data_IF_705467778117
#
_entry.id   IF_705467778117
#
_cell.length_a   1.000
_cell.length_b   1.000
_cell.length_c   1.000
_cell.angle_alpha   90.00
_cell.angle_beta   90.00
_cell.angle_gamma   90.00
#
_symmetry.space_group_name_H-M   'P 1'
#
loop_
_entity.id
_entity.type
_entity.pdbx_description
1 polymer ?
#
# COMPACT_ATOMS: atom_id res chain seq x y z
N UNK A 1 12.20 4.70 8.87
CA UNK A 1 10.95 5.95 9.38
C UNK A 1 10.53 5.84 10.81
N UNK A 2 10.95 7.19 11.70
CA UNK A 2 10.16 7.15 12.69
C UNK A 2 9.19 6.89 13.35
N UNK A 3 8.59 6.63 14.10
CA UNK A 3 7.15 6.43 14.57
C UNK A 3 6.65 7.54 15.17
N UNK A 4 6.81 8.60 14.69
CA UNK A 4 6.88 10.53 15.59
C UNK A 4 5.51 10.76 15.55
N UNK A 5 4.73 11.17 16.78
CA UNK A 5 3.58 11.76 17.57
C UNK A 5 3.58 12.96 16.68
N UNK A 6 2.34 13.05 15.61
CA UNK A 6 2.33 15.13 15.37
C UNK A 6 2.00 15.66 16.44
N UNK A 7 2.43 16.37 16.93
CA UNK A 7 1.70 17.49 18.03
C UNK A 7 1.56 18.77 17.18
N UNK A 8 0.48 19.31 17.15
CA UNK A 8 -0.08 21.14 16.85
C UNK A 8 -0.19 21.58 17.86
N UNK A 9 0.51 22.77 18.21
CA UNK A 9 0.30 23.64 19.40
C UNK A 9 -1.29 24.65 19.45
N UNK A 10 -1.51 24.87 20.88
CA UNK A 10 -3.08 25.31 21.22
C UNK A 10 -2.38 26.00 22.22
N UNK A 11 -3.16 27.23 22.38
CA UNK A 11 -2.95 27.85 23.40
C UNK A 11 -2.53 27.75 24.76
N UNK A 12 -3.12 26.21 25.14
CA UNK A 12 -2.82 25.81 26.48
C UNK A 12 -1.81 24.70 26.60
N UNK A 13 -1.20 24.16 25.30
CA UNK A 13 -0.41 22.76 25.10
C UNK A 13 -0.04 22.60 24.15
N UNK A 14 -0.21 21.12 23.58
CA UNK A 14 -0.34 20.91 22.30
C UNK A 14 -1.92 19.83 21.71
N UNK A 15 -2.27 19.64 21.13
CA UNK A 15 -2.66 18.40 19.92
C UNK A 15 -2.48 18.07 19.75
N UNK A 16 -3.07 16.36 19.75
CA UNK A 16 -2.94 15.44 19.22
C UNK A 16 -3.94 14.69 18.51
N UNK A 17 -3.27 14.15 17.38
CA UNK A 17 -4.62 12.80 16.48
C UNK A 17 -3.43 12.06 16.16
N UNK A 18 -3.80 10.56 17.02
CA UNK A 18 -3.31 9.17 16.69
C UNK A 18 -3.98 8.24 16.84
N UNK A 19 -3.36 6.97 16.55
CA UNK A 19 -4.12 5.57 16.59
C UNK A 19 -2.74 5.00 17.46
N UNK A 20 -3.58 4.39 18.38
CA UNK A 20 -2.81 3.67 19.75
C UNK A 20 -3.26 2.23 19.20
N UNK A 21 -2.07 1.54 20.02
CA UNK A 21 -2.60 -0.08 20.41
C UNK A 21 -1.48 -0.85 20.28
N UNK A 22 -1.06 -1.37 21.07
CA UNK A 22 -0.47 -3.00 20.77
C UNK A 22 -0.37 -3.93 19.91
N UNK A 23 -1.38 -3.67 18.64
CA UNK A 23 -1.35 -4.41 17.69
C UNK A 23 -1.96 -3.66 16.71
N UNK A 24 -2.11 -3.62 15.46
CA UNK A 24 -2.74 -3.14 14.23
C UNK A 24 -3.94 -3.30 14.54
N UNK A 25 -4.52 -4.15 14.35
CA UNK A 25 -6.21 -4.76 15.22
C UNK A 25 -6.92 -3.98 16.34
N UNK A 26 -6.19 -3.76 16.98
CA UNK A 26 -6.43 -3.35 18.16
C UNK A 26 -6.31 -1.62 18.56
N UNK A 27 -6.03 -0.79 17.32
CA UNK A 27 -6.03 0.39 17.24
C UNK A 27 -7.08 1.30 18.01
N UNK A 28 -6.70 2.44 18.66
CA UNK A 28 -7.95 3.32 19.49
C UNK A 28 -7.44 4.69 18.32
N UNK A 29 -8.57 5.14 18.03
CA UNK A 29 -8.28 6.93 17.60
C UNK A 29 -8.66 7.10 18.82
N UNK A 30 -7.28 7.82 19.22
CA UNK A 30 -7.08 8.91 20.03
C UNK A 30 -7.23 10.22 19.82
N UNK A 31 -7.93 10.93 20.56
CA UNK A 31 -8.19 12.83 20.38
C UNK A 31 -7.66 13.23 21.21
N UNK A 32 -6.71 14.08 21.92
CA UNK A 32 -6.65 14.58 23.19
C UNK A 32 -5.41 15.87 23.23
N UNK A 33 -5.19 16.39 24.04
CA UNK A 33 -4.11 17.55 24.56
C UNK A 33 -2.82 17.04 25.54
N UNK A 34 -2.03 17.88 25.35
CA UNK A 34 -1.32 17.44 26.34
C UNK A 34 -1.03 19.03 26.65
N UNK A 35 -0.31 19.22 28.16
CA UNK A 35 -0.71 20.53 28.88
C UNK A 35 0.60 21.23 28.41
N UNK A 36 0.87 21.98 29.30
CA UNK A 36 2.45 22.76 29.68
C UNK A 36 3.49 21.84 30.83
N UNK A 37 2.84 21.18 31.64
CA UNK A 37 3.49 20.32 32.40
C UNK A 37 3.27 18.79 32.03
N UNK A 38 2.91 18.20 30.81
CA UNK A 38 3.00 16.96 30.57
C UNK A 38 1.51 16.37 30.52
N UNK A 39 0.70 17.05 31.33
CA UNK A 39 -0.64 16.03 31.55
C UNK A 39 -1.06 15.88 30.44
N UNK A 40 -1.89 14.59 30.26
CA UNK A 40 -2.70 14.78 29.13
C UNK A 40 -4.32 14.17 29.57
N UNK A 41 -5.00 14.81 28.40
CA UNK A 41 -6.45 14.82 28.92
C UNK A 41 -6.81 14.14 26.91
N UNK A 42 -7.53 13.35 27.53
CA UNK A 42 -8.29 12.65 26.00
C UNK A 42 -9.92 13.04 25.78
N UNK A 43 -10.26 13.83 25.00
CA UNK A 43 -10.85 14.40 24.25
C UNK A 43 -11.99 13.47 23.44
N UNK A 44 -11.39 12.00 22.86
CA UNK A 44 -12.32 11.19 22.55
C UNK A 44 -11.33 9.73 22.56
N UNK A 45 -12.21 8.70 22.58
CA UNK A 45 -11.22 7.59 22.30
C UNK A 45 -12.54 6.44 21.37
N UNK A 46 -11.90 6.23 20.08
CA UNK A 46 -12.48 5.24 19.31
C UNK A 46 -11.85 4.24 18.94
N UNK A 47 -12.76 3.38 18.75
CA UNK A 47 -11.89 1.89 17.96
C UNK A 47 -11.55 2.38 16.32
N UNK A 48 -10.27 1.93 16.16
CA UNK A 48 -9.67 2.94 14.83
C UNK A 48 -10.43 1.84 13.52
N UNK A 49 -10.69 1.16 14.08
CA UNK A 49 -10.22 -0.56 13.17
C UNK A 49 -8.82 -0.82 12.70
N UNK A 50 -8.64 -1.69 12.38
CA UNK A 50 -7.55 -1.71 11.19
C UNK A 50 -6.74 -0.63 11.01
N UNK A 51 -6.39 0.11 11.27
CA UNK A 51 -5.09 1.04 10.68
C UNK A 51 -5.16 0.89 9.15
N UNK A 52 -5.10 2.08 8.47
CA UNK A 52 -5.33 1.45 6.77
C UNK A 52 -4.61 0.91 6.55
N UNK A 53 -4.38 -0.20 5.92
CA UNK A 53 -3.40 -1.09 5.44
C UNK A 53 -2.65 -0.47 4.81
N UNK A 54 -1.31 -0.14 5.07
CA UNK A 54 -0.88 0.43 3.90
C UNK A 54 -0.91 -0.20 2.54
N UNK A 55 -1.05 0.60 1.27
CA UNK A 55 -1.64 -0.21 0.16
C UNK A 55 -0.75 -0.84 -0.73
N UNK A 56 -1.01 -2.42 -0.38
CA UNK A 56 0.16 -3.26 -0.92
C UNK A 56 -0.61 -4.72 -1.75
N UNK A 57 0.43 -5.44 -2.03
CA UNK A 57 1.11 -6.72 -2.87
C UNK A 57 0.92 -8.03 -2.05
N UNK A 58 -0.14 -8.82 -2.57
CA UNK A 58 -0.13 -10.13 -1.43
C UNK A 58 1.27 -10.69 -2.04
N UNK A 59 2.02 -11.18 -0.93
CA UNK A 59 2.75 -12.31 -0.75
C UNK A 59 3.03 -13.33 -2.27
N UNK A 60 3.76 -13.30 -2.89
CA UNK A 60 4.67 -14.50 -4.02
C UNK A 60 4.07 -13.47 -5.49
N UNK A 61 3.34 -12.62 -5.30
CA UNK A 61 3.23 -11.78 -6.69
C UNK A 61 4.62 -11.24 -7.39
N UNK A 62 4.55 -11.30 -8.64
CA UNK A 62 5.71 -11.83 -9.34
C UNK A 62 6.12 -10.08 -9.78
N UNK A 63 6.96 -9.67 -9.18
CA UNK A 63 7.61 -8.39 -9.81
C UNK A 63 8.40 -8.30 -11.29
N UNK A 64 8.34 -8.13 -12.06
CA UNK A 64 9.31 -8.23 -13.42
C UNK A 64 10.54 -7.47 -13.26
N UNK A 65 11.69 -8.12 -13.91
CA UNK A 65 12.96 -7.75 -13.60
C UNK A 65 13.57 -7.98 -15.11
N UNK A 66 14.49 -7.50 -15.60
CA UNK A 66 15.07 -8.03 -16.66
C UNK A 66 15.94 -9.35 -16.28
N UNK A 67 16.04 -10.14 -15.64
CA UNK A 67 16.44 -11.14 -15.26
C UNK A 67 15.22 -12.04 -14.78
N UNK A 68 13.89 -12.38 -14.64
CA UNK A 68 12.88 -12.74 -15.02
C UNK A 68 11.94 -12.18 -13.49
N UNK A 69 10.75 -13.20 -13.60
CA UNK A 69 10.11 -12.38 -12.74
C UNK A 69 10.44 -12.66 -11.35
N UNK A 70 10.37 -11.90 -10.51
CA UNK A 70 10.76 -12.43 -8.91
C UNK A 70 9.77 -11.98 -7.91
N UNK A 71 9.65 -13.24 -6.58
CA UNK A 71 8.40 -12.82 -5.96
C UNK A 71 8.99 -11.35 -4.89
N UNK A 72 7.79 -10.44 -5.02
CA UNK A 72 7.97 -9.40 -4.21
C UNK A 72 8.76 -9.10 -2.51
N UNK A 73 8.46 -10.33 -2.03
CA UNK A 73 9.25 -10.61 -0.68
C UNK A 73 10.42 -11.15 -0.16
N UNK A 74 11.07 -11.37 -2.03
CA UNK A 74 12.92 -11.62 -2.05
C UNK A 74 13.24 -10.63 -2.27
N UNK A 75 12.83 -9.62 -2.96
CA UNK A 75 13.38 -8.29 -3.40
C UNK A 75 14.17 -7.19 -2.17
N UNK A 76 15.39 -6.85 -2.57
CA UNK A 76 16.01 -6.38 -1.91
C UNK A 76 16.03 -4.13 -2.95
N UNK A 77 16.28 -3.36 -1.93
CA UNK A 77 16.96 -2.76 -1.97
C UNK A 77 18.37 -2.09 -3.30
N UNK A 78 18.12 -1.96 -4.48
CA UNK A 78 19.05 -1.77 -5.32
C UNK A 78 18.28 -3.01 -6.56
N UNK A 79 17.91 -3.77 -6.08
CA UNK A 79 17.59 -4.43 -7.22
C UNK A 79 17.10 -3.88 -8.78
N UNK A 80 16.88 -4.14 -9.55
CA UNK A 80 16.66 -3.66 -10.79
C UNK A 80 15.17 -4.23 -11.19
N UNK A 81 14.37 -3.59 -11.53
CA UNK A 81 13.34 -3.96 -11.58
C UNK A 81 12.94 -3.05 -13.21
N UNK A 82 11.46 -3.91 -13.86
CA UNK A 82 11.06 -3.12 -15.09
C UNK A 82 10.04 -1.70 -14.72
N UNK A 83 9.99 -0.60 -14.87
CA UNK A 83 8.90 0.16 -14.54
C UNK A 83 9.00 1.44 -15.62
N UNK A 84 8.32 2.36 -15.68
CA UNK A 84 8.33 3.56 -16.84
C UNK A 84 8.70 4.53 -16.42
N UNK A 85 9.22 5.48 -17.27
CA UNK A 85 9.98 7.03 -17.26
C UNK A 85 8.49 7.75 -17.12
N UNK A 86 8.77 9.02 -17.33
CA UNK A 86 7.88 10.29 -17.53
C UNK A 86 6.70 10.12 -18.61
N UNK A 87 7.94 9.25 -19.59
CA UNK A 87 6.41 9.53 -21.11
C UNK A 87 5.94 8.08 -21.49
N UNK A 88 5.85 7.51 -20.24
CA UNK A 88 5.10 5.96 -20.34
C UNK A 88 6.11 4.81 -21.07
N UNK A 89 7.23 5.15 -21.23
CA UNK A 89 8.43 4.20 -21.93
C UNK A 89 8.70 3.39 -20.88
N UNK A 90 9.18 2.03 -21.07
CA UNK A 90 9.24 0.65 -20.22
C UNK A 90 11.10 0.83 -20.05
N UNK A 91 11.69 1.47 -19.06
CA UNK A 91 12.73 1.25 -18.50
C UNK A 91 12.86 0.29 -17.37
N UNK A 92 14.61 0.09 -16.89
CA UNK A 92 15.24 -0.23 -15.93
C UNK A 92 15.43 0.25 -14.55
N UNK A 93 15.09 0.40 -13.72
CA UNK A 93 15.45 1.05 -12.37
C UNK A 93 15.75 0.06 -11.41
N UNK A 94 16.30 1.03 -10.27
CA UNK A 94 16.76 0.33 -9.70
C UNK A 94 15.72 0.17 -8.04
N UNK A 95 15.26 -0.38 -7.51
CA UNK A 95 14.80 -0.24 -6.16
C UNK A 95 15.27 0.40 -5.08
N UNK A 96 14.72 1.92 -4.92
CA UNK A 96 14.90 2.75 -3.84
C UNK A 96 14.26 2.29 -2.54
N UNK A 97 13.02 1.81 -2.51
CA UNK A 97 12.72 1.49 -1.10
C UNK A 97 11.72 0.39 -1.24
N UNK A 98 11.57 -0.79 -0.49
CA UNK A 98 10.61 -1.45 -0.19
C UNK A 98 9.73 -1.39 1.37
N UNK A 99 8.38 -2.28 0.93
CA UNK A 99 7.89 -2.03 2.35
C UNK A 99 7.37 -3.27 3.00
N UNK A 100 6.76 -3.63 3.63
CA UNK A 100 6.04 -4.86 3.96
C UNK A 100 5.24 -4.73 5.04
N UNK A 101 3.89 -5.01 5.47
CA UNK A 101 3.16 -4.86 6.55
C UNK A 101 2.33 -5.85 6.73
N UNK A 102 2.55 -6.26 8.12
CA UNK A 102 1.85 -7.82 8.96
C UNK A 102 0.44 -6.95 8.36
N UNK A 103 -0.42 -8.48 7.97
CA UNK A 103 -1.60 -8.40 7.75
C UNK A 103 -2.72 -8.88 9.65
N UNK A 104 -3.87 -8.53 9.68
CA UNK A 104 -4.80 -9.46 10.28
C UNK A 104 -5.19 -10.97 9.74
N UNK A 105 -5.92 -11.64 10.17
CA UNK A 105 -6.34 -13.10 9.33
C UNK A 105 -8.07 -12.56 8.83
N UNK A 106 -8.35 -11.22 9.06
CA UNK A 106 -9.43 -11.09 8.35
C UNK A 106 -9.57 -9.81 6.82
N UNK A 107 -8.12 -9.99 7.08
CA UNK A 107 -7.20 -9.13 5.96
C UNK A 107 -8.26 -9.79 4.61
N UNK A 108 -8.60 -8.71 3.72
CA UNK A 108 -8.68 -8.58 2.36
C UNK A 108 -8.35 -8.22 1.34
N UNK A 109 -7.64 -8.43 0.14
CA UNK A 109 -7.46 -8.55 -1.02
C UNK A 109 -8.36 -8.51 -2.04
N UNK A 110 -8.09 -7.21 -3.17
CA UNK A 110 -9.12 -7.70 -4.64
C UNK A 110 -8.11 -8.68 -5.02
N UNK A 111 -8.92 -9.71 -5.87
CA UNK A 111 -8.41 -10.33 -6.74
C UNK A 111 -8.85 -10.01 -8.21
N UNK A 112 -8.05 -9.19 -8.87
CA UNK A 112 -8.58 -8.47 -10.05
C UNK A 112 -7.69 -9.70 -11.20
N UNK A 113 -8.81 -9.72 -12.05
CA UNK A 113 -8.46 -10.44 -13.20
C UNK A 113 -8.75 -9.98 -14.49
N UNK A 114 -8.18 -9.85 -15.80
CA UNK A 114 -8.15 -8.80 -16.90
C UNK A 114 -8.11 -10.07 -18.14
N UNK A 115 -8.92 -9.61 -18.75
CA UNK A 115 -9.37 -10.52 -19.90
C UNK A 115 -8.62 -11.63 -20.62
N UNK A 116 -7.27 -10.88 -20.69
CA UNK A 116 -5.89 -11.89 -21.48
C UNK A 116 -5.30 -12.81 -20.02
N UNK A 117 -6.00 -12.94 -19.08
CA UNK A 117 -5.47 -14.46 -18.14
C UNK A 117 -4.48 -13.10 -16.81
N UNK A 118 -3.77 -12.39 -16.94
CA UNK A 118 -3.33 -11.25 -16.28
C UNK A 118 -4.34 -11.54 -15.04
N UNK A 119 -3.62 -11.33 -13.66
CA UNK A 119 -4.45 -11.27 -12.26
C UNK A 119 -3.31 -10.82 -11.48
N UNK A 120 -3.94 -10.43 -10.15
CA UNK A 120 -2.98 -9.63 -8.93
C UNK A 120 -3.90 -9.78 -8.11
N UNK A 121 -3.52 -10.05 -6.42
CA UNK A 121 -4.05 -10.03 -5.56
C UNK A 121 -3.52 -8.91 -4.71
N UNK A 122 -4.10 -8.03 -4.40
CA UNK A 122 -3.85 -6.23 -3.69
C UNK A 122 -4.92 -5.74 -2.98
N UNK A 123 -4.48 -5.30 -2.19
CA UNK A 123 -4.90 -4.44 -1.33
C UNK A 123 -6.17 -3.36 -2.40
N UNK A 124 -7.86 -3.46 -1.72
CA UNK A 124 -8.44 -2.35 -2.33
C UNK A 124 -7.65 -0.82 -2.91
N UNK A 125 -7.08 -0.15 -1.95
CA UNK A 125 -6.63 1.35 -2.19
C UNK A 125 -5.13 0.97 -2.78
N UNK A 126 -4.77 0.59 -3.93
CA UNK A 126 -3.52 0.21 -4.77
C UNK A 126 -4.31 1.23 -5.80
N UNK A 127 -2.99 2.05 -5.94
CA UNK A 127 -3.29 3.10 -6.65
C UNK A 127 -2.28 1.69 -8.26
N UNK A 128 -3.67 1.65 -9.32
CA UNK A 128 -2.86 1.91 -10.86
C UNK A 128 -2.10 2.97 -11.39
N UNK A 129 -0.90 2.47 -12.23
CA UNK A 129 -0.56 3.44 -12.61
C UNK A 129 -1.19 5.12 -13.80
N UNK A 130 -2.38 4.62 -13.81
CA UNK A 130 -3.24 5.85 -14.32
C UNK A 130 -4.00 6.26 -13.11
N UNK A 131 -3.81 5.98 -11.67
CA UNK A 131 -3.73 6.92 -10.43
C UNK A 131 -5.44 6.22 -10.06
N UNK A 132 -6.04 5.71 -10.72
CA UNK A 132 -7.25 4.90 -9.84
C UNK A 132 -6.79 4.03 -8.81
N UNK A 133 -8.04 3.65 -8.40
CA UNK A 133 -7.98 2.53 -7.16
C UNK A 133 -8.23 1.82 -7.85
N UNK A 134 -7.48 0.22 -7.39
CA UNK A 134 -7.69 -1.47 -7.81
C UNK A 134 -9.31 -1.46 -7.63
N UNK A 135 -9.58 -1.46 -6.37
CA UNK A 135 -10.96 -1.50 -5.52
C UNK A 135 -12.22 -0.63 -6.21
N UNK A 136 -11.85 0.10 -6.95
CA UNK A 136 -12.54 1.08 -7.90
C UNK A 136 -12.92 0.19 -9.49
N UNK A 137 -11.85 -0.80 -9.65
CA UNK A 137 -12.23 -1.07 -10.73
C UNK A 137 -13.77 -2.22 -10.86
N UNK A 138 -14.62 -2.35 -11.69
CA UNK A 138 -15.15 -2.86 -11.91
C UNK A 138 -15.05 -4.16 -13.58
N UNK A 139 -15.80 -4.99 -13.18
CA UNK A 139 -16.30 -5.86 -14.74
C UNK A 139 -16.65 -4.89 -15.85
N UNK A 140 -15.83 -5.45 -17.15
CA UNK A 140 -16.18 -4.58 -17.78
C UNK A 140 -15.46 -3.29 -18.40
N UNK A 141 -14.81 -2.65 -17.44
CA UNK A 141 -14.20 -1.80 -17.27
C UNK A 141 -12.95 -1.95 -18.20
N UNK A 142 -12.21 -0.79 -18.90
CA UNK A 142 -10.71 -1.13 -19.75
C UNK A 142 -9.86 -1.15 -19.03
N UNK A 143 -8.57 -1.60 -18.59
CA UNK A 143 -7.61 -1.51 -17.69
C UNK A 143 -6.29 -2.33 -18.35
N UNK A 144 -5.06 -1.11 -18.58
CA UNK A 144 -4.05 -2.15 -19.22
C UNK A 144 -4.03 -2.19 -20.74
N UNK A 145 -4.72 -1.94 -21.15
CA UNK A 145 -5.41 -2.85 -22.55
C UNK A 145 -5.90 -3.55 -22.81
N UNK A 146 -6.42 -3.90 -21.37
CA UNK A 146 -7.32 -5.54 -21.47
C UNK A 146 -8.93 -4.91 -20.76
N UNK A 147 -9.93 -5.83 -20.45
CA UNK A 147 -10.98 -5.65 -20.18
C UNK A 147 -11.20 -6.09 -18.96
N UNK A 148 -11.72 -5.65 -17.95
CA UNK A 148 -11.58 -6.01 -16.43
C UNK A 148 -12.60 -7.04 -16.40
N UNK A 149 -12.44 -8.44 -15.90
CA UNK A 149 -13.25 -9.39 -15.96
C UNK A 149 -13.97 -9.90 -14.47
N UNK A 150 -12.85 -9.35 -13.41
CA UNK A 150 -13.50 -9.48 -12.25
C UNK A 150 -12.75 -8.40 -11.13
N UNK A 151 -13.35 -7.85 -10.05
CA UNK A 151 -12.43 -7.05 -9.27
C UNK A 151 -13.12 -7.43 -7.68
N UNK A 152 -13.20 -8.67 -7.38
CA UNK A 152 -13.63 -9.67 -6.25
C UNK A 152 -12.97 -9.41 -5.31
N UNK A 153 -13.70 -8.74 -3.91
CA UNK A 153 -12.88 -8.67 -2.12
C UNK A 153 -12.81 -10.59 -1.85
N UNK A 154 -11.26 -10.96 -1.51
CA UNK A 154 -11.45 -12.79 -1.29
C UNK A 154 -10.47 -12.01 -0.25
N UNK A 155 -10.44 -13.13 0.92
CA UNK A 155 -9.84 -13.52 2.18
C UNK A 155 -8.13 -13.46 2.10
N UNK A 156 -7.40 -13.28 2.67
CA UNK A 156 -6.02 -12.87 2.23
C UNK A 156 -5.42 -13.44 3.60
N UNK A 157 -4.82 -14.37 3.91
CA UNK A 157 -4.04 -15.10 4.78
C UNK A 157 -2.11 -15.41 4.86
N UNK A 158 -1.75 -14.34 3.94
CA UNK A 158 -0.58 -14.25 3.49
C UNK A 158 0.83 -13.92 4.65
N UNK A 159 -0.13 -13.78 5.93
CA UNK A 159 0.63 -13.06 7.16
C UNK A 159 1.17 -11.65 6.90
N UNK A 160 1.68 -11.27 5.68
CA UNK A 160 2.02 -9.51 5.34
C UNK A 160 1.55 -9.67 3.59
N UNK A 161 1.60 -8.03 3.74
CA UNK A 161 1.72 -7.33 2.09
C UNK A 161 3.11 -6.85 1.83
N UNK A 162 3.37 -6.55 0.63
CA UNK A 162 4.33 -5.66 0.18
C UNK A 162 4.37 -4.49 -0.52
N UNK A 163 4.97 -4.00 -0.87
CA UNK A 163 5.21 -2.74 -1.91
C UNK A 163 6.70 -2.40 -2.03
N UNK A 164 6.72 -2.09 -3.27
CA UNK A 164 8.56 -1.12 -3.73
C UNK A 164 8.08 -0.16 -4.66
N UNK A 165 9.57 0.59 -4.13
CA UNK A 165 9.46 1.83 -4.87
C UNK A 165 11.11 1.62 -5.97
N UNK A 166 10.84 1.75 -7.29
CA UNK A 166 11.42 1.91 -8.28
C UNK A 166 12.04 3.40 -8.62
N UNK A 167 13.36 3.87 -8.72
CA UNK A 167 13.89 4.83 -8.83
C UNK A 167 13.00 5.90 -9.71
N UNK A 168 12.97 6.74 -10.10
CA UNK A 168 12.05 7.55 -11.37
C UNK A 168 11.04 8.38 -10.86
N UNK A 169 10.38 9.25 -11.77
CA UNK A 169 9.25 9.93 -11.35
C UNK A 169 8.03 9.21 -11.05
N UNK A 170 8.07 8.03 -12.00
CA UNK A 170 6.83 7.49 -11.77
C UNK A 170 6.14 6.49 -10.77
N UNK A 171 7.10 6.00 -10.23
CA UNK A 171 6.80 5.45 -8.80
C UNK A 171 6.18 3.69 -9.25
N UNK A 172 5.87 3.69 -10.99
CA UNK A 172 5.24 2.23 -11.30
C UNK A 172 6.18 1.23 -11.25
N UNK A 173 5.41 -0.15 -11.29
CA UNK A 173 6.39 -1.33 -11.31
C UNK A 173 5.11 -2.61 -12.30
N UNK A 174 5.49 -2.95 -12.74
CA UNK A 174 4.70 -4.63 -12.92
C UNK A 174 4.92 -5.97 -11.97
N UNK A 175 3.13 -6.13 -11.74
CA UNK A 175 3.21 -7.22 -10.71
C UNK A 175 2.18 -8.16 -11.68
N UNK A 176 2.83 -9.11 -11.94
CA UNK A 176 1.90 -10.70 -12.49
C UNK A 176 1.71 -9.94 -13.98
N UNK A 177 2.62 -8.81 -14.48
CA UNK A 177 2.08 -8.38 -15.51
C UNK A 177 1.27 -7.28 -15.88
N UNK A 178 0.63 -6.86 -14.56
CA UNK A 178 -0.27 -5.34 -14.47
C UNK A 178 0.93 -4.36 -13.87
N UNK A 179 0.38 -3.20 -14.52
CA UNK A 179 0.94 -1.96 -14.02
C UNK A 179 0.60 -1.35 -13.17
N UNK A 180 1.08 -1.37 -11.77
CA UNK A 180 0.63 -0.60 -10.18
C UNK A 180 1.15 0.56 -10.21
N UNK A 181 1.34 1.33 -9.15
CA UNK A 181 1.53 2.36 -8.34
C UNK A 181 1.88 2.10 -7.15
N UNK A 182 3.56 2.82 -7.08
CA UNK A 182 3.99 2.57 -5.55
C UNK A 182 3.40 3.38 -4.14
N UNK A 183 3.23 2.74 -3.13
CA UNK A 183 2.23 3.54 -2.39
C UNK A 183 3.76 4.06 -1.43
N UNK A 184 4.42 3.86 -1.89
CA UNK A 184 5.83 4.07 -0.95
C UNK A 184 6.32 5.73 -1.55
N UNK A 185 6.70 6.94 -0.46
CA UNK A 185 7.51 7.91 -0.39
C UNK A 185 9.23 8.22 -0.35
#
# INVERSE_FOLDING_TARGET
MLNALRLDQVSAGFHFLAIFGNTPQQGSRVDGTIDQKGSITIASQNPSGPPPCPICLARGTRIATPSGDVAVERLAVGDLVWTIDASGARIVAPLVAIGSTPVPPTHQVVRLVLSDGRSVDVSPGHPTADGRRVGDLGAGDEFEHAVVVSADRVSYDGGATFDVLPAGAAGAYWANGVLLGSTLR
#
